data_IF_017008560832
#
_entry.id   IF_017008560832
#
_cell.length_a   1.000
_cell.length_b   1.000
_cell.length_c   1.000
_cell.angle_alpha   90.00
_cell.angle_beta   90.00
_cell.angle_gamma   90.00
#
_symmetry.space_group_name_H-M   'P 1'
#
loop_
_entity.id
_entity.type
_entity.pdbx_description
1 polymer ?
#
# COMPACT_ATOMS: atom_id res chain seq x y z
N UNK A 1 -0.84 12.03 16.77
CA UNK A 1 -1.71 12.34 15.45
C UNK A 1 -0.78 13.46 14.97
N UNK A 2 -0.79 13.54 13.40
CA UNK A 2 -0.08 14.44 12.73
C UNK A 2 -0.86 15.09 11.73
N UNK A 3 -0.82 16.31 11.68
CA UNK A 3 -1.26 17.48 10.57
C UNK A 3 -0.66 17.51 9.44
N UNK A 4 -1.46 17.96 8.81
CA UNK A 4 -1.34 18.67 6.88
C UNK A 4 0.47 19.28 7.21
N UNK A 5 0.95 20.37 8.48
CA UNK A 5 1.85 21.01 9.12
C UNK A 5 2.97 20.12 9.07
N UNK A 6 2.40 18.90 9.61
CA UNK A 6 3.89 17.83 9.68
C UNK A 6 4.63 17.04 9.08
N UNK A 7 3.57 17.33 7.71
CA UNK A 7 4.82 16.39 6.79
C UNK A 7 5.26 17.57 6.22
N UNK A 8 6.85 16.23 6.22
CA UNK A 8 7.64 16.52 5.53
C UNK A 8 8.19 15.92 4.01
N UNK A 9 7.97 16.55 3.06
CA UNK A 9 8.59 16.19 1.99
C UNK A 9 9.81 16.02 1.20
N UNK A 10 9.74 14.90 0.72
CA UNK A 10 11.60 14.36 -0.28
C UNK A 10 12.17 13.45 0.92
N UNK A 11 11.55 13.26 2.11
CA UNK A 11 12.14 12.21 2.78
C UNK A 11 11.41 10.76 2.46
N UNK A 12 12.11 9.87 2.47
CA UNK A 12 11.73 8.53 2.29
C UNK A 12 11.33 7.90 4.28
N UNK A 13 9.87 7.51 4.33
CA UNK A 13 9.68 7.05 5.54
C UNK A 13 9.13 5.32 5.65
N UNK A 14 9.95 4.85 6.28
CA UNK A 14 9.81 3.19 6.19
C UNK A 14 8.14 3.33 7.54
N UNK A 15 7.22 3.10 6.88
CA UNK A 15 5.77 3.04 7.41
C UNK A 15 5.64 1.68 8.69
N UNK A 16 6.31 0.60 8.05
CA UNK A 16 6.03 -0.49 8.58
C UNK A 16 5.99 -2.02 7.90
N UNK A 17 5.54 -3.20 8.34
CA UNK A 17 5.88 -3.94 7.90
C UNK A 17 4.61 -5.39 8.07
N UNK A 18 4.78 -6.56 6.63
CA UNK A 18 3.80 -7.45 7.04
C UNK A 18 4.14 -8.74 6.02
N UNK A 19 3.89 -9.97 6.71
CA UNK A 19 4.44 -10.89 6.07
C UNK A 19 3.25 -11.66 5.77
N UNK A 20 2.83 -11.70 4.28
CA UNK A 20 1.31 -12.45 4.32
C UNK A 20 1.86 -13.89 3.82
N UNK A 21 1.01 -15.20 5.45
CA UNK A 21 1.06 -16.62 4.91
C UNK A 21 0.36 -16.78 3.76
N UNK A 22 0.83 -18.46 3.79
CA UNK A 22 0.27 -18.95 2.09
C UNK A 22 -1.57 -18.89 2.54
N UNK A 23 -2.10 -19.21 4.00
CA UNK A 23 -3.46 -19.39 4.06
C UNK A 23 -3.85 -18.05 3.91
N UNK A 24 -3.49 -16.58 4.23
CA UNK A 24 -3.80 -15.33 3.97
C UNK A 24 -4.42 -15.28 3.02
N UNK A 25 -3.24 -15.63 2.01
CA UNK A 25 -3.88 -15.36 0.47
C UNK A 25 -4.51 -15.66 -0.26
N UNK A 26 -4.52 -17.54 0.41
CA UNK A 26 -5.92 -18.49 -0.04
C UNK A 26 -6.96 -17.75 0.12
N UNK A 27 -6.81 -17.53 1.47
CA UNK A 27 -8.48 -17.24 2.10
C UNK A 27 -8.86 -15.82 1.34
N UNK A 28 -8.20 -14.66 1.18
CA UNK A 28 -8.02 -13.46 0.76
C UNK A 28 -9.22 -13.69 -0.94
N UNK A 29 -8.44 -14.58 -1.35
CA UNK A 29 -8.63 -15.03 -2.88
C UNK A 29 -9.80 -15.37 -3.09
N UNK A 30 -10.11 -16.55 -2.16
CA UNK A 30 -11.07 -17.30 -2.25
C UNK A 30 -13.01 -16.80 -2.12
N UNK A 31 -12.51 -15.44 -1.04
CA UNK A 31 -13.48 -14.52 -0.80
C UNK A 31 -13.84 -13.54 -2.02
N UNK A 32 -12.28 -12.74 -2.62
CA UNK A 32 -12.62 -11.41 -2.84
C UNK A 32 -11.82 -11.44 -4.71
N UNK A 33 -11.09 -12.71 -4.95
CA UNK A 33 -10.17 -12.69 -6.50
C UNK A 33 -10.02 -14.49 -6.10
N UNK A 34 -11.03 -15.01 -6.69
CA UNK A 34 -10.67 -16.67 -6.52
C UNK A 34 -10.14 -17.04 -7.99
N UNK A 35 -9.35 -16.51 -8.84
CA UNK A 35 -8.55 -16.90 -9.48
C UNK A 35 -7.66 -17.96 -9.09
N UNK A 36 -7.53 -19.43 -9.82
CA UNK A 36 -6.65 -20.60 -9.74
C UNK A 36 -5.43 -20.32 -8.96
N UNK A 37 -4.70 -19.57 -9.55
CA UNK A 37 -3.36 -18.70 -9.04
C UNK A 37 -3.03 -18.11 -7.74
N UNK A 38 -4.31 -18.09 -7.25
CA UNK A 38 -4.04 -17.34 -5.91
C UNK A 38 -4.48 -18.14 -4.93
N UNK A 39 -5.26 -19.22 -5.39
CA UNK A 39 -6.11 -20.64 -4.26
C UNK A 39 -5.11 -22.16 -4.53
N UNK A 40 -4.28 -22.19 -5.43
CA UNK A 40 -3.32 -23.21 -5.56
C UNK A 40 -2.38 -23.46 -6.17
N UNK A 41 -1.56 -23.88 -5.53
CA UNK A 41 0.11 -23.99 -5.72
C UNK A 41 0.31 -24.78 -6.84
N UNK A 42 -0.44 -25.95 -7.70
CA UNK A 42 -0.19 -27.13 -8.80
C UNK A 42 -0.63 -25.82 -9.78
N UNK A 43 -1.98 -25.26 -10.18
CA UNK A 43 -2.45 -24.25 -11.02
C UNK A 43 -1.65 -22.86 -10.68
N UNK A 44 -1.29 -22.67 -9.89
CA UNK A 44 -0.32 -21.11 -10.19
C UNK A 44 1.17 -21.36 -10.82
N UNK A 45 1.68 -22.50 -10.44
CA UNK A 45 3.11 -23.05 -10.69
C UNK A 45 3.15 -23.09 -12.50
N UNK A 46 1.68 -23.82 -13.12
CA UNK A 46 1.88 -24.07 -14.27
C UNK A 46 1.40 -22.45 -15.13
N UNK A 47 1.07 -21.55 -14.43
CA UNK A 47 0.18 -20.18 -14.90
C UNK A 47 1.64 -18.89 -15.21
N UNK A 48 1.42 -18.29 -15.49
CA UNK A 48 2.13 -17.04 -16.28
C UNK A 48 3.37 -16.80 -14.65
N UNK A 49 2.63 -16.63 -13.45
CA UNK A 49 2.87 -16.56 -11.96
C UNK A 49 3.74 -17.25 -11.50
N UNK A 50 3.95 -18.54 -11.87
CA UNK A 50 5.40 -19.44 -12.02
C UNK A 50 5.22 -19.78 -10.63
N UNK A 51 3.97 -19.65 -9.47
CA UNK A 51 3.72 -19.97 -7.94
C UNK A 51 2.44 -19.15 -7.77
N UNK A 52 2.06 -19.52 -6.34
CA UNK A 52 1.11 -18.83 -5.68
C UNK A 52 1.59 -17.91 -5.32
N UNK A 53 0.79 -16.99 -5.70
CA UNK A 53 0.96 -15.25 -5.53
C UNK A 53 -0.43 -14.73 -4.66
N UNK A 54 -0.43 -13.39 -4.41
CA UNK A 54 -1.61 -12.55 -3.71
C UNK A 54 -2.34 -11.95 -4.80
N UNK A 55 -3.06 -12.17 -4.60
CA UNK A 55 -4.25 -10.73 -5.55
C UNK A 55 -3.48 -9.66 -5.33
N UNK A 56 -3.85 -9.01 -6.35
CA UNK A 56 -3.37 -7.44 -6.51
C UNK A 56 -4.48 -6.60 -5.59
N UNK A 57 -5.53 -6.92 -5.58
CA UNK A 57 -6.62 -6.37 -4.37
C UNK A 57 -6.16 -6.82 -3.16
N UNK A 58 -5.09 -7.74 -2.78
CA UNK A 58 -5.12 -7.93 -1.51
C UNK A 58 -3.78 -7.31 -0.93
N UNK A 59 -2.82 -7.39 -2.28
CA UNK A 59 -1.24 -6.39 -2.04
C UNK A 59 -1.75 -5.25 -1.86
N UNK A 60 -2.98 -4.46 -2.54
CA UNK A 60 -3.49 -3.09 -1.87
C UNK A 60 -3.85 -3.33 -0.39
N UNK A 61 -4.46 -3.88 -0.12
CA UNK A 61 -4.89 -4.55 1.18
C UNK A 61 -4.05 -4.52 2.13
N UNK A 62 -3.07 -5.03 2.04
CA UNK A 62 -1.73 -5.23 2.84
C UNK A 62 -1.22 -4.20 2.97
N UNK A 63 -1.13 -2.69 2.02
CA UNK A 63 -0.47 -1.45 2.16
C UNK A 63 -1.46 -0.83 2.99
N UNK A 64 -2.74 -1.00 3.22
CA UNK A 64 -3.28 -0.72 3.48
C UNK A 64 -3.35 -1.14 5.34
N UNK A 65 -3.57 -2.03 5.51
CA UNK A 65 -3.24 -2.43 6.58
C UNK A 65 -2.15 -2.00 7.51
N UNK A 66 -1.00 -1.99 6.62
CA UNK A 66 0.79 -1.64 7.28
C UNK A 66 0.35 -0.04 7.75
N UNK A 67 -0.16 0.44 6.70
CA UNK A 67 -0.09 1.73 6.99
C UNK A 67 -1.47 2.25 7.96
N UNK A 68 -2.19 1.66 8.61
CA UNK A 68 -2.97 2.04 9.66
C UNK A 68 -2.49 1.28 10.94
N UNK A 69 -1.36 0.87 10.81
CA UNK A 69 -0.84 0.56 12.07
C UNK A 69 0.41 0.89 12.61
N UNK A 70 0.60 2.02 11.69
CA UNK A 70 1.38 3.51 11.58
C UNK A 70 1.86 3.82 13.14
N UNK A 71 2.48 3.79 13.83
CA UNK A 71 2.80 4.79 14.82
C UNK A 71 2.35 6.21 15.18
N UNK A 72 2.93 6.89 13.90
CA UNK A 72 2.59 8.31 13.65
C UNK A 72 1.57 8.20 12.63
N UNK A 73 0.14 8.83 12.78
CA UNK A 73 -0.97 8.47 12.08
C UNK A 73 -1.17 10.00 11.36
N UNK A 74 -1.42 10.22 10.46
CA UNK A 74 -1.51 11.74 9.77
C UNK A 74 -3.49 11.42 9.66
N UNK A 75 -4.27 12.91 10.20
CA UNK A 75 -5.30 13.46 9.94
C UNK A 75 -5.74 13.34 8.96
N UNK A 76 -6.24 12.30 7.70
CA UNK A 76 -6.20 12.12 6.55
C UNK A 76 -7.97 12.14 6.71
N UNK A 77 -8.54 13.16 6.13
CA UNK A 77 -9.60 13.07 5.81
C UNK A 77 -10.45 12.70 4.85
N UNK A 78 -9.80 12.47 3.48
CA UNK A 78 -10.64 11.46 2.40
C UNK A 78 -9.29 11.65 1.03
N UNK A 79 -9.20 10.42 0.60
CA UNK A 79 -8.92 10.05 -0.56
C UNK A 79 -9.22 10.69 -1.66
N UNK A 80 -8.62 11.35 -2.46
CA UNK A 80 -8.74 12.04 -3.93
C UNK A 80 -8.51 11.38 -5.56
N UNK A 81 -7.46 10.13 -4.93
CA UNK A 81 -7.38 9.66 -6.31
C UNK A 81 -6.32 8.61 -6.04
N UNK A 82 -5.69 7.50 -6.72
CA UNK A 82 -4.54 6.66 -6.81
C UNK A 82 -4.20 6.45 -8.12
N UNK A 83 -3.30 6.49 -8.67
CA UNK A 83 -2.52 5.54 -9.63
C UNK A 83 -1.60 4.63 -9.12
N UNK A 84 -1.96 3.13 -9.23
CA UNK A 84 -1.36 1.98 -8.72
C UNK A 84 -0.79 1.13 -9.73
N UNK A 85 0.57 0.03 -9.52
CA UNK A 85 1.17 -0.55 -10.46
C UNK A 85 1.42 -1.62 -9.80
N UNK A 86 1.50 -2.71 -10.29
CA UNK A 86 1.75 -4.17 -9.62
C UNK A 86 3.23 -4.77 -10.19
N UNK A 87 3.91 -4.45 -10.44
CA UNK A 87 5.51 -5.08 -10.98
C UNK A 87 5.61 -6.84 -11.26
N UNK A 88 5.43 -6.82 -9.86
CA UNK A 88 5.91 -7.68 -9.19
C UNK A 88 5.01 -8.95 -8.33
N UNK A 89 5.00 -9.77 -8.50
CA UNK A 89 4.01 -10.86 -7.76
C UNK A 89 4.31 -10.97 -6.29
N UNK A 90 3.22 -10.56 -5.37
CA UNK A 90 3.83 -11.29 -3.52
C UNK A 90 3.67 -12.17 -3.60
N UNK A 91 4.74 -13.42 -3.34
CA UNK A 91 4.98 -14.44 -2.86
C UNK A 91 4.25 -14.69 -1.08
N UNK A 92 4.16 -15.86 -1.10
CA UNK A 92 3.74 -16.53 0.75
C UNK A 92 4.91 -16.54 1.18
N UNK A 93 4.93 -16.12 2.76
CA UNK A 93 6.08 -15.90 3.60
C UNK A 93 7.27 -15.53 3.30
N UNK A 94 7.08 -14.12 2.52
CA UNK A 94 8.15 -12.96 2.31
C UNK A 94 7.96 -11.82 2.48
N UNK A 95 8.67 -10.86 3.59
CA UNK A 95 8.06 -9.81 4.05
C UNK A 95 8.50 -8.63 3.42
N UNK A 96 7.25 -8.21 3.57
CA UNK A 96 6.76 -6.34 2.56
C UNK A 96 7.02 -5.65 3.17
N UNK A 97 7.79 -4.53 3.04
CA UNK A 97 7.88 -3.35 3.64
C UNK A 97 7.60 -2.11 3.08
N UNK A 98 6.74 -1.28 3.63
CA UNK A 98 5.47 0.05 2.74
C UNK A 98 7.08 1.03 3.55
N UNK A 99 6.90 1.88 2.03
CA UNK A 99 7.89 2.80 2.34
C UNK A 99 7.04 3.99 1.59
N UNK A 100 6.95 5.33 2.54
CA UNK A 100 6.19 6.28 1.75
C UNK A 100 7.40 7.75 1.44
N UNK A 101 7.22 8.14 0.34
CA UNK A 101 7.68 9.10 0.11
C UNK A 101 6.55 10.73 -0.54
N UNK A 102 6.58 11.47 0.81
CA UNK A 102 5.88 13.02 0.13
C UNK A 102 6.52 13.38 -0.60
N UNK A 103 5.98 13.72 -1.57
CA UNK A 103 6.10 14.32 -3.29
C UNK A 103 5.69 16.25 -3.05
N UNK A 104 4.66 16.34 -2.65
CA UNK A 104 4.26 17.85 -2.86
C UNK A 104 3.10 17.93 -1.48
N UNK A 105 2.88 19.07 -1.12
CA UNK A 105 1.68 19.65 -0.43
C UNK A 105 1.54 20.85 -0.81
N UNK A 106 -0.05 21.35 -0.44
CA UNK A 106 -0.59 22.30 -0.88
C UNK A 106 -2.00 22.75 -0.19
N UNK A 107 -2.15 23.63 0.68
CA UNK A 107 -3.35 24.20 1.08
C UNK A 107 -4.62 24.01 0.14
N UNK A 108 -5.69 23.73 0.45
CA UNK A 108 -6.83 23.64 -0.67
C UNK A 108 -7.38 24.68 -0.67
N UNK A 109 -7.61 25.20 -1.79
CA UNK A 109 -8.17 26.10 -2.28
C UNK A 109 -9.69 26.50 -1.58
N UNK A 110 -10.38 25.35 -1.72
CA UNK A 110 -12.00 25.38 -1.26
C UNK A 110 -12.30 25.33 -0.07
N UNK A 111 -11.17 24.84 1.00
CA UNK A 111 -11.27 24.19 1.75
C UNK A 111 -10.29 24.06 2.67
N UNK A 112 -10.24 25.44 3.56
CA UNK A 112 -8.99 26.46 4.21
C UNK A 112 -8.46 25.05 5.35
N UNK A 113 -9.24 24.75 6.04
CA UNK A 113 -9.38 23.69 7.09
C UNK A 113 -8.52 22.29 6.84
N UNK A 114 -8.02 22.16 5.17
CA UNK A 114 -7.48 20.77 4.64
C UNK A 114 -6.53 21.21 3.82
N UNK A 115 -5.23 20.44 3.98
CA UNK A 115 -4.57 20.72 2.79
C UNK A 115 -4.11 18.99 1.56
N UNK A 116 -4.23 19.14 0.19
CA UNK A 116 -3.97 18.28 -0.24
C UNK A 116 -2.34 18.00 -0.16
N UNK A 117 -2.20 16.42 -0.23
CA UNK A 117 -0.62 15.90 -0.13
C UNK A 117 -0.59 14.72 -1.15
N UNK A 118 0.04 15.03 -1.91
CA UNK A 118 0.71 13.76 -3.06
C UNK A 118 1.92 13.17 -2.42
N UNK A 119 1.84 11.68 -2.27
CA UNK A 119 2.52 10.79 -2.19
C UNK A 119 2.93 9.58 -2.96
N UNK A 120 4.11 9.26 -2.79
CA UNK A 120 4.65 8.12 -3.66
C UNK A 120 4.62 6.89 -2.51
N UNK A 121 3.76 5.56 -2.79
CA UNK A 121 4.22 4.59 -1.44
C UNK A 121 5.02 3.92 -2.50
N UNK A 122 5.47 2.33 -1.98
CA UNK A 122 5.88 1.41 -2.60
C UNK A 122 6.27 0.19 -1.36
N UNK A 123 5.94 -0.99 -2.22
CA UNK A 123 5.94 -2.07 -1.37
C UNK A 123 6.64 -3.07 -1.78
N UNK A 124 8.27 -3.33 -0.98
CA UNK A 124 9.35 -3.42 -1.07
C UNK A 124 8.95 -5.22 -0.46
N UNK A 125 9.52 -6.73 -1.41
CA UNK A 125 9.62 -7.50 -1.23
C UNK A 125 11.00 -7.34 -0.03
N UNK A 126 11.26 -8.35 0.81
CA UNK A 126 12.60 -8.41 1.83
C UNK A 126 13.79 -9.28 0.43
N UNK A 127 14.52 -8.68 0.48
CA UNK A 127 15.43 -9.04 -0.72
C UNK A 127 15.19 -8.80 -2.27
N UNK A 128 14.51 -8.25 -2.56
CA UNK A 128 13.73 -8.44 -3.50
C UNK A 128 13.31 -6.88 -4.54
N UNK A 129 12.41 -7.02 -5.05
CA UNK A 129 12.00 -5.94 -5.96
C UNK A 129 10.91 -5.90 -5.44
N UNK A 130 10.60 -4.32 -5.66
CA UNK A 130 9.02 -4.08 -5.28
C UNK A 130 8.06 -4.70 -6.31
N UNK A 131 6.94 -4.96 -5.39
CA UNK A 131 5.74 -5.18 -5.45
C UNK A 131 4.70 -4.45 -5.77
N UNK A 132 4.87 -3.35 -5.57
CA UNK A 132 3.61 -2.74 -5.46
C UNK A 132 4.27 -1.02 -5.54
N UNK A 133 3.62 -0.37 -6.48
CA UNK A 133 4.16 0.82 -6.63
C UNK A 133 2.34 1.85 -6.83
N UNK A 134 2.85 3.16 -6.12
CA UNK A 134 1.60 3.90 -6.15
C UNK A 134 1.72 5.41 -5.63
N UNK A 135 0.79 6.32 -6.42
CA UNK A 135 1.03 7.84 -6.37
C UNK A 135 -0.19 7.97 -5.59
N UNK A 136 -0.69 8.72 -4.56
CA UNK A 136 -1.91 8.96 -4.00
C UNK A 136 -2.02 10.35 -4.37
N UNK A 137 -3.28 11.06 -3.85
CA UNK A 137 -3.03 11.96 -3.48
C UNK A 137 -4.38 11.92 -2.37
N UNK A 138 -4.25 12.74 -1.67
CA UNK A 138 -5.69 12.75 0.05
C UNK A 138 -5.52 14.54 0.57
N UNK A 139 -6.65 14.75 1.17
CA UNK A 139 -6.74 15.45 2.32
C UNK A 139 -6.10 15.08 3.38
N UNK A 140 -5.58 15.85 4.42
CA UNK A 140 -5.09 16.02 5.59
C UNK A 140 -5.74 17.44 6.39
N UNK A 141 -6.10 17.06 7.17
CA UNK A 141 -6.44 18.02 8.34
C UNK A 141 -5.37 19.55 8.55
N UNK A 142 -5.64 20.32 8.25
CA UNK A 142 -4.59 21.44 9.44
C UNK A 142 -5.00 21.30 11.07
N UNK A 143 -3.39 21.95 11.38
CA UNK A 143 -4.34 22.32 12.79
C UNK A 143 -5.08 23.15 13.06
N UNK A 144 -5.91 23.18 14.07
CA UNK A 144 -6.97 24.19 14.65
C UNK A 144 -6.08 25.64 14.65
#
# INVERSE_FOLDING_TARGET
MHYFEDVVLGEEIEIGRHTPSRDEIVEFARKWDPQPFHLDEEAARDSVMGGLCASSCHTYAISALINSRRSTRLKTAAMLGMEVRFPHPVRPDVELTLIELPLEKRVSKSRPGVGVVRSRTRLQSEGGPDVMWMETSFLVERRP
#
